data_IF_400779799226
#
_entry.id   IF_400779799226
#
_cell.length_a   1.000
_cell.length_b   1.000
_cell.length_c   1.000
_cell.angle_alpha   90.00
_cell.angle_beta   90.00
_cell.angle_gamma   90.00
#
_symmetry.space_group_name_H-M   'P 1'
#
loop_
_entity.id
_entity.type
_entity.pdbx_description
1 polymer ?
#
# COMPACT_ATOMS: atom_id res chain seq x y z
N UNK A 1 -17.76 -10.83 13.47
CA UNK A 1 -17.35 -9.52 13.82
C UNK A 1 -16.34 -9.36 13.27
N UNK A 2 -16.19 -8.36 12.91
CA UNK A 2 -15.09 -7.70 11.67
C UNK A 2 -13.86 -6.93 12.51
N UNK A 3 -12.65 -7.56 12.85
CA UNK A 3 -12.03 -7.30 13.70
C UNK A 3 -10.95 -6.44 12.81
N UNK A 4 -11.23 -4.76 12.91
CA UNK A 4 -10.47 -3.99 12.62
C UNK A 4 -9.21 -3.87 12.12
N UNK A 5 -8.57 -4.12 10.65
CA UNK A 5 -7.35 -4.14 10.15
C UNK A 5 -6.38 -3.28 11.01
N UNK A 6 -5.80 -3.94 12.05
CA UNK A 6 -4.67 -3.23 12.78
C UNK A 6 -3.53 -2.64 11.88
N UNK A 7 -3.20 -3.41 10.95
CA UNK A 7 -2.24 -2.75 9.83
C UNK A 7 -2.79 -1.66 8.67
N UNK A 8 -4.34 -1.56 8.63
CA UNK A 8 -5.02 -0.66 7.80
C UNK A 8 -4.94 0.93 8.99
N UNK A 9 -5.19 0.68 9.77
CA UNK A 9 -4.99 1.65 10.87
C UNK A 9 -3.39 2.58 10.79
N UNK A 10 -2.76 1.38 11.28
CA UNK A 10 -0.60 2.07 10.66
C UNK A 10 -0.92 2.39 9.17
N UNK A 11 -1.35 1.93 8.89
CA UNK A 11 -1.19 2.47 7.02
C UNK A 11 -1.76 3.83 7.14
N UNK A 12 -3.17 4.33 7.21
CA UNK A 12 -3.49 5.47 7.32
C UNK A 12 -2.83 6.52 8.34
N UNK A 13 -2.69 6.09 9.37
CA UNK A 13 -1.79 6.83 10.36
C UNK A 13 -0.34 7.38 9.96
N UNK A 14 0.26 6.08 9.58
CA UNK A 14 1.58 6.56 9.04
C UNK A 14 1.67 7.73 7.47
N UNK A 15 0.68 7.36 6.33
CA UNK A 15 0.45 8.19 5.42
C UNK A 15 0.40 9.78 6.21
N UNK A 16 -1.05 9.96 7.03
CA UNK A 16 -1.21 11.00 7.79
C UNK A 16 0.08 11.84 7.73
N UNK A 17 0.82 11.23 8.62
CA UNK A 17 1.99 11.65 9.22
C UNK A 17 3.00 11.74 8.40
N UNK A 18 3.07 10.86 7.27
CA UNK A 18 4.16 11.31 6.30
C UNK A 18 3.39 12.76 5.23
N UNK A 19 2.67 12.72 5.21
CA UNK A 19 2.31 13.78 4.09
C UNK A 19 2.31 15.28 4.98
N UNK A 20 2.30 15.04 6.21
CA UNK A 20 1.46 16.47 7.01
C UNK A 20 3.23 16.75 6.95
N UNK A 21 4.12 15.90 7.68
CA UNK A 21 5.47 16.03 8.41
C UNK A 21 6.39 16.85 7.02
N UNK A 22 6.28 15.70 6.01
CA UNK A 22 7.44 15.53 5.59
C UNK A 22 7.29 16.00 4.14
N UNK A 23 6.02 15.66 3.49
CA UNK A 23 5.71 16.15 2.23
C UNK A 23 5.58 17.89 2.09
N UNK A 24 4.82 18.03 2.89
CA UNK A 24 4.82 19.61 3.91
C UNK A 24 5.86 20.47 3.54
N UNK A 25 7.04 19.75 4.69
CA UNK A 25 7.91 20.33 5.02
C UNK A 25 8.99 19.95 3.34
N UNK A 26 8.88 19.68 2.38
CA UNK A 26 9.23 19.81 0.93
C UNK A 26 10.79 18.60 1.15
N UNK A 27 10.67 17.52 1.84
CA UNK A 27 11.62 16.21 1.86
C UNK A 27 11.27 15.30 0.62
N UNK A 28 9.84 15.39 0.19
CA UNK A 28 9.16 14.12 -0.68
C UNK A 28 9.18 14.78 -1.62
N UNK A 29 10.24 14.71 -3.14
CA UNK A 29 10.07 15.19 -4.36
C UNK A 29 10.58 14.17 -5.29
N UNK A 30 9.95 12.33 -5.08
CA UNK A 30 10.13 11.12 -5.66
C UNK A 30 9.22 9.99 -5.48
N UNK A 31 8.86 9.63 -5.87
CA UNK A 31 8.06 8.40 -5.51
C UNK A 31 8.88 7.44 -4.46
N UNK A 32 10.23 7.67 -4.57
CA UNK A 32 11.24 6.69 -3.76
C UNK A 32 11.50 7.58 -2.60
N UNK A 33 11.62 8.92 -2.27
CA UNK A 33 11.38 9.39 -1.34
C UNK A 33 10.35 9.23 -0.27
N UNK A 34 9.18 9.20 -1.28
CA UNK A 34 7.68 9.11 -0.46
C UNK A 34 7.52 7.65 0.38
N UNK A 35 8.21 6.44 -0.54
CA UNK A 35 8.47 5.36 -0.25
C UNK A 35 9.25 4.76 1.14
N UNK A 36 10.53 5.81 0.94
CA UNK A 36 11.22 5.69 1.76
C UNK A 36 11.03 6.25 3.39
N UNK A 37 9.93 7.67 3.36
CA UNK A 37 9.62 8.20 4.24
C UNK A 37 8.33 7.19 5.42
N UNK A 38 7.69 6.77 4.33
CA UNK A 38 6.47 5.67 4.67
C UNK A 38 6.53 4.60 5.32
N UNK A 39 8.00 3.71 4.50
CA UNK A 39 8.96 2.91 5.73
C UNK A 39 9.20 3.35 7.05
N UNK A 40 9.58 4.57 7.23
CA UNK A 40 10.55 4.80 8.39
C UNK A 40 9.22 4.77 9.71
N UNK A 41 8.09 5.22 9.01
CA UNK A 41 6.86 5.67 9.90
C UNK A 41 6.14 4.45 10.17
N UNK A 42 5.92 2.73 9.47
CA UNK A 42 5.41 2.04 9.32
C UNK A 42 5.94 1.23 10.41
N UNK A 43 7.58 1.35 10.07
CA UNK A 43 8.64 0.59 11.14
C UNK A 43 8.82 0.97 12.38
N UNK A 44 8.75 2.71 12.83
CA UNK A 44 8.17 2.93 14.27
C UNK A 44 6.56 2.29 14.49
N UNK A 45 5.88 2.62 13.70
CA UNK A 45 4.75 2.31 14.51
C UNK A 45 4.10 0.70 14.69
N UNK A 46 5.16 -0.43 13.92
CA UNK A 46 4.94 -1.74 14.18
C UNK A 46 6.42 -2.02 14.72
N UNK A 47 7.22 -1.67 15.37
CA UNK A 47 8.47 -1.83 16.05
C UNK A 47 8.12 -3.44 16.39
N UNK A 48 6.97 -3.68 17.75
CA UNK A 48 7.22 -4.45 18.66
C UNK A 48 5.76 -5.53 17.74
N UNK A 49 5.35 -5.16 16.49
CA UNK A 49 4.59 -6.01 16.57
C UNK A 49 4.72 -7.42 15.74
N UNK A 50 6.08 -7.63 15.50
CA UNK A 50 6.41 -9.10 14.61
C UNK A 50 6.74 -8.68 13.55
N UNK A 51 5.75 -8.10 12.92
CA UNK A 51 5.82 -8.35 11.12
C UNK A 51 7.03 -7.65 10.15
N UNK A 52 7.28 -7.91 9.48
CA UNK A 52 7.99 -7.89 8.46
C UNK A 52 7.60 -7.19 7.36
N UNK A 53 8.05 -6.08 6.88
CA UNK A 53 8.09 -5.14 5.94
C UNK A 53 8.92 -5.16 4.60
N UNK A 54 8.67 -5.66 3.35
CA UNK A 54 9.22 -5.54 2.49
C UNK A 54 9.37 -4.84 1.69
N UNK A 55 10.21 -3.97 0.91
CA UNK A 55 10.23 -3.11 -0.01
C UNK A 55 11.08 -3.38 -1.24
N UNK A 56 10.16 -2.80 -2.37
CA UNK A 56 10.39 -3.07 -3.79
C UNK A 56 10.56 -4.63 -3.56
N UNK A 57 9.72 -5.94 -2.94
CA UNK A 57 10.17 -7.70 -3.31
C UNK A 57 9.58 -7.87 -4.48
N UNK A 58 11.17 -8.78 -4.57
CA UNK A 58 10.34 -9.75 -5.98
C UNK A 58 9.05 -10.48 -5.28
N UNK A 59 7.67 -10.26 -6.03
CA UNK A 59 6.79 -11.68 -5.78
C UNK A 59 6.38 -12.62 -6.65
N UNK A 60 6.79 -13.94 -6.52
CA UNK A 60 6.35 -14.90 -7.50
C UNK A 60 5.15 -15.30 -7.53
N UNK A 61 4.07 -15.19 -8.30
CA UNK A 61 2.91 -15.40 -8.24
C UNK A 61 2.95 -16.79 -9.18
N UNK A 62 2.57 -18.19 -8.20
CA UNK A 62 2.65 -19.54 -8.33
C UNK A 62 1.38 -19.83 -9.41
N UNK A 63 -0.33 -19.30 -9.30
CA UNK A 63 -1.11 -19.41 -10.01
C UNK A 63 -1.09 -18.15 -11.61
N UNK A 64 0.11 -17.60 -11.69
CA UNK A 64 -0.17 -17.14 -13.14
C UNK A 64 1.51 -17.24 -13.88
N UNK A 65 2.40 -17.76 -13.01
CA UNK A 65 3.58 -18.08 -13.33
C UNK A 65 4.23 -16.80 -13.67
N UNK A 66 3.87 -15.55 -13.05
CA UNK A 66 4.86 -14.68 -13.22
C UNK A 66 5.13 -13.83 -11.81
N UNK A 67 6.21 -12.69 -12.00
CA UNK A 67 6.53 -11.93 -11.42
C UNK A 67 5.84 -10.72 -11.48
N UNK A 68 5.89 -10.36 -10.22
CA UNK A 68 5.04 -9.54 -9.49
C UNK A 68 6.16 -8.60 -8.59
N UNK A 69 6.27 -7.01 -8.65
CA UNK A 69 7.16 -5.89 -7.57
C UNK A 69 6.61 -4.90 -6.91
N UNK A 70 5.57 -5.14 -6.10
CA UNK A 70 4.90 -4.34 -4.97
C UNK A 70 5.86 -3.31 -4.67
N UNK A 71 5.76 -2.30 -4.26
CA UNK A 71 6.51 -1.30 -3.44
C UNK A 71 5.93 -1.78 -2.02
N UNK A 72 5.51 -2.32 -1.35
CA UNK A 72 6.02 -2.75 0.02
C UNK A 72 4.95 -3.79 -0.19
N UNK A 73 5.22 -4.81 0.72
CA UNK A 73 4.54 -5.84 1.60
C UNK A 73 5.02 -5.95 2.60
N UNK A 74 3.76 -5.98 3.38
CA UNK A 74 3.93 -6.48 5.06
C UNK A 74 3.40 -8.22 5.34
N UNK A 75 3.59 -8.39 5.56
CA UNK A 75 3.72 -9.80 6.17
C UNK A 75 3.68 -10.17 8.22
N UNK A 76 2.82 -11.33 8.33
CA UNK A 76 2.86 -11.88 9.69
C UNK A 76 3.53 -13.06 9.65
N UNK A 77 4.12 -13.70 10.48
CA UNK A 77 4.81 -14.69 10.46
C UNK A 77 4.58 -15.67 9.05
N UNK A 78 3.63 -15.98 8.66
CA UNK A 78 2.94 -17.20 7.95
C UNK A 78 2.23 -16.35 6.87
N UNK A 79 1.68 -15.48 6.83
CA UNK A 79 0.65 -14.79 5.93
C UNK A 79 0.85 -13.41 5.47
N UNK A 80 0.72 -12.97 4.08
CA UNK A 80 0.47 -11.52 3.73
C UNK A 80 -0.70 -10.79 4.41
N UNK A 81 -0.51 -10.00 4.84
CA UNK A 81 -1.52 -9.23 5.28
C UNK A 81 -1.67 -7.72 4.36
N UNK A 82 -0.98 -7.19 4.45
CA UNK A 82 -1.32 -6.05 3.18
C UNK A 82 -0.24 -6.01 1.94
N UNK A 83 -0.49 -5.35 0.96
CA UNK A 83 0.22 -4.84 0.05
C UNK A 83 -0.09 -3.75 -0.62
N UNK A 84 1.02 -2.53 -0.60
CA UNK A 84 0.80 -1.12 -1.21
C UNK A 84 1.04 -0.99 -2.45
N UNK A 85 0.61 -0.01 -3.38
CA UNK A 85 1.56 0.72 -4.15
C UNK A 85 1.00 1.94 -3.65
N UNK A 86 2.12 2.88 -4.16
CA UNK A 86 2.47 4.47 -4.16
C UNK A 86 2.38 4.64 -5.07
N UNK A 87 1.98 6.12 -5.77
CA UNK A 87 1.85 6.67 -6.85
C UNK A 87 2.40 8.24 -6.60
N UNK A 88 3.55 8.89 -6.78
CA UNK A 88 3.98 10.09 -6.72
C UNK A 88 3.98 10.73 -8.43
N UNK A 89 2.46 12.03 -8.20
CA UNK A 89 2.75 12.60 -9.46
C UNK A 89 2.15 13.75 -9.28
N UNK A 90 2.44 14.60 -7.95
CA UNK A 90 2.14 15.95 -7.88
C UNK A 90 1.62 16.99 -8.92
N UNK A 91 2.23 16.94 -10.19
CA UNK A 91 1.60 17.86 -10.82
C UNK A 91 0.71 17.20 -11.82
N UNK A 92 0.31 15.85 -12.01
CA UNK A 92 -0.54 15.05 -12.86
C UNK A 92 -1.67 14.50 -12.18
N UNK A 93 -2.57 13.83 -13.03
CA UNK A 93 -3.23 12.44 -12.84
C UNK A 93 -2.60 11.55 -12.18
N UNK A 94 -3.27 10.96 -11.55
CA UNK A 94 -2.57 9.57 -10.67
C UNK A 94 -3.47 8.51 -11.82
N UNK A 95 -1.93 7.98 -12.77
CA UNK A 95 -2.89 6.44 -13.62
C UNK A 95 -2.82 5.46 -12.69
N UNK A 96 -4.07 4.99 -12.01
CA UNK A 96 -4.01 4.16 -10.74
C UNK A 96 -4.04 2.06 -11.82
N UNK A 97 -4.42 2.33 -13.22
CA UNK A 97 -5.35 1.11 -13.63
C UNK A 97 -3.96 -0.10 -13.59
N UNK A 98 -2.72 0.40 -13.76
CA UNK A 98 -1.14 -0.42 -13.98
C UNK A 98 -1.13 -0.89 -12.26
N UNK A 99 -1.16 -0.09 -11.62
CA UNK A 99 -1.19 -0.31 -9.83
C UNK A 99 -2.36 -1.21 -9.59
N UNK A 100 -3.65 -1.10 -10.06
CA UNK A 100 -4.59 -2.27 -9.99
C UNK A 100 -4.37 -3.54 -10.60
N UNK A 101 -3.93 -3.65 -11.71
CA UNK A 101 -3.73 -5.02 -12.27
C UNK A 101 -2.20 -5.89 -11.47
N UNK A 102 -1.49 -4.86 -11.09
CA UNK A 102 -0.27 -5.26 -10.14
C UNK A 102 -0.75 -6.08 -8.82
N UNK A 103 -1.64 -5.27 -8.24
CA UNK A 103 -2.06 -6.12 -7.00
C UNK A 103 -3.48 -6.70 -7.42
N UNK A 104 -3.98 -6.78 -8.31
CA UNK A 104 -5.07 -8.02 -8.99
C UNK A 104 -4.30 -8.97 -9.16
N UNK A 105 -3.33 -9.41 -9.37
CA UNK A 105 -2.35 -10.73 -10.04
C UNK A 105 -2.08 -10.85 -8.35
N UNK A 106 -1.67 -10.88 -7.53
CA UNK A 106 -1.19 -11.14 -6.31
C UNK A 106 -2.87 -11.76 -5.51
N UNK A 107 -4.00 -10.79 -5.54
CA UNK A 107 -5.74 -11.05 -5.02
C UNK A 107 -5.84 -12.26 -5.17
N UNK A 108 -5.46 -12.97 -6.29
CA UNK A 108 -5.74 -14.30 -7.14
C UNK A 108 -5.03 -15.22 -6.66
N UNK A 109 -3.94 -15.31 -6.32
CA UNK A 109 -3.55 -16.11 -5.74
C UNK A 109 -3.39 -16.76 -4.16
N UNK A 110 -3.24 -17.50 -3.88
CA UNK A 110 -3.25 -18.58 -2.70
C UNK A 110 -1.91 -18.76 -2.05
N UNK A 111 -0.82 -18.41 -2.73
CA UNK A 111 0.16 -18.66 -2.10
C UNK A 111 0.97 -17.81 -2.73
N UNK A 112 2.10 -17.60 -2.66
CA UNK A 112 3.38 -16.37 -3.05
C UNK A 112 4.44 -16.60 -2.37
N UNK A 113 5.69 -16.46 -3.39
CA UNK A 113 7.05 -16.52 -2.71
C UNK A 113 7.79 -15.11 -2.84
N UNK A 114 7.90 -14.84 -2.01
CA UNK A 114 8.67 -13.74 -1.34
C UNK A 114 10.31 -14.07 -1.48
N UNK A 115 11.39 -12.67 -2.45
CA UNK A 115 12.62 -12.68 -2.41
C UNK A 115 12.79 -11.29 -2.27
N UNK A 116 14.16 -11.02 -1.92
CA UNK A 116 14.98 -9.72 -2.07
C UNK A 116 15.88 -10.16 -2.53
N UNK A 117 16.00 -9.88 -4.34
CA UNK A 117 17.27 -10.05 -5.11
C UNK A 117 18.27 -9.30 -5.29
N UNK A 118 17.65 -7.94 -4.85
CA UNK A 118 18.62 -6.64 -5.19
C UNK A 118 19.97 -6.74 -3.84
N UNK A 119 18.96 -7.38 -3.08
CA UNK A 119 20.56 -7.53 -2.17
C UNK A 119 21.68 -8.29 -1.80
N UNK A 120 22.67 -7.57 -1.91
CA UNK A 120 24.25 -8.31 -1.78
C UNK A 120 24.88 -8.97 -0.80
N UNK A 121 23.61 -8.48 0.33
CA UNK A 121 24.77 -9.51 1.67
C UNK A 121 24.54 -11.01 1.66
N UNK A 122 24.35 -11.27 2.59
CA UNK A 122 24.15 -13.10 2.69
C UNK A 122 22.93 -13.44 2.21
N UNK A 123 22.93 -14.94 1.86
CA UNK A 123 21.84 -15.23 1.16
C UNK A 123 20.69 -15.38 2.06
N UNK A 124 19.65 -14.74 1.72
CA UNK A 124 18.06 -14.87 2.20
C UNK A 124 17.35 -15.19 1.72
N UNK A 125 17.09 -16.43 1.73
CA UNK A 125 16.28 -17.71 1.56
C UNK A 125 15.04 -16.92 0.88
N UNK A 126 14.22 -17.40 0.08
CA UNK A 126 12.95 -17.19 -0.50
C UNK A 126 12.04 -17.61 0.73
N UNK A 127 11.21 -17.16 0.82
CA UNK A 127 10.03 -17.47 1.87
C UNK A 127 8.79 -17.68 1.33
N UNK A 128 8.03 -18.74 1.28
CA UNK A 128 6.29 -19.05 0.70
C UNK A 128 5.78 -18.31 1.88
N UNK A 129 4.76 -17.07 1.45
CA UNK A 129 3.81 -17.19 2.47
C UNK A 129 2.13 -16.91 1.60
N UNK A 130 0.95 -17.17 2.64
CA UNK A 130 -0.17 -17.34 2.61
C UNK A 130 -1.17 -16.17 2.26
N UNK A 131 -1.71 -15.75 1.41
CA UNK A 131 -2.55 -14.71 0.51
C UNK A 131 -3.56 -14.57 2.02
N UNK A 132 -4.17 -13.64 2.68
CA UNK A 132 -5.25 -14.32 3.90
C UNK A 132 -5.82 -13.84 2.85
N UNK A 133 -7.31 -14.35 3.72
CA UNK A 133 -9.04 -13.92 2.81
C UNK A 133 -9.29 -12.79 3.33
N UNK A 134 -7.99 -11.62 3.83
CA UNK A 134 -8.03 -10.60 4.71
C UNK A 134 -7.29 -9.77 4.74
N UNK A 135 -6.42 -10.09 3.31
CA UNK A 135 -5.54 -8.96 3.12
C UNK A 135 -6.36 -8.11 2.59
N UNK A 136 -5.15 -6.87 3.03
CA UNK A 136 -5.87 -5.41 2.53
C UNK A 136 -4.56 -5.19 1.60
N UNK A 137 -5.05 -5.02 0.41
CA UNK A 137 -4.73 -4.40 -0.94
C UNK A 137 -5.00 -2.57 -0.47
N UNK A 138 -3.66 -1.68 -0.59
CA UNK A 138 -4.07 -0.35 -0.11
C UNK A 138 -2.96 -0.26 -1.92
N UNK A 139 -3.80 1.61 -2.25
CA UNK A 139 -3.13 2.35 -2.98
C UNK A 139 -2.65 3.53 -2.17
N UNK A 140 -1.74 4.11 -2.45
CA UNK A 140 -1.42 5.80 -1.80
C UNK A 140 -0.34 6.31 -2.65
N UNK A 141 -1.42 7.24 -2.73
CA UNK A 141 -1.22 8.44 -3.86
C UNK A 141 -0.98 10.18 -3.51
N UNK A 142 0.09 10.68 -4.24
CA UNK A 142 0.35 12.43 -4.00
C UNK A 142 -0.08 12.56 -5.55
N UNK A 143 -1.29 13.48 -5.43
CA UNK A 143 -1.74 13.91 -7.09
C UNK A 143 -2.43 15.24 -7.44
N UNK A 144 -2.75 15.81 -8.90
CA UNK A 144 -3.93 16.48 -8.63
C UNK A 144 -4.93 15.49 -9.23
N UNK A 145 -5.67 16.00 -8.74
CA UNK A 145 -7.47 15.60 -9.47
C UNK A 145 -8.48 15.36 -8.45
N UNK A 146 -8.98 14.13 -8.55
CA UNK A 146 -10.41 14.12 -7.51
C UNK A 146 -9.52 12.28 -7.01
N UNK A 147 -10.56 12.48 -6.04
CA UNK A 147 -10.40 11.27 -4.82
C UNK A 147 -11.34 10.39 -4.93
N UNK A 148 -12.22 10.02 -6.44
CA UNK A 148 -12.59 8.95 -6.52
C UNK A 148 -12.52 7.59 -6.52
N UNK A 149 -13.35 7.20 -5.64
CA UNK A 149 -12.95 5.71 -5.30
C UNK A 149 -12.99 4.75 -6.80
N UNK A 150 -11.62 3.90 -7.38
CA UNK A 150 -11.39 3.69 -8.22
C UNK A 150 -12.50 1.91 -8.11
N UNK A 151 -13.17 2.57 -9.42
CA UNK A 151 -13.95 1.68 -9.78
C UNK A 151 -13.93 -0.19 -9.31
N UNK A 152 -12.72 -0.34 -9.58
CA UNK A 152 -11.63 -1.77 -10.02
C UNK A 152 -11.75 -1.85 -8.65
N UNK A 153 -11.87 -1.83 -7.62
CA UNK A 153 -11.79 -2.15 -6.54
C UNK A 153 -13.15 -3.04 -5.99
N UNK A 154 -14.10 -2.34 -6.81
CA UNK A 154 -15.96 -3.00 -6.62
C UNK A 154 -16.43 -3.89 -7.84
N UNK A 155 -15.74 -3.31 -9.01
CA UNK A 155 -16.30 -4.08 -9.72
C UNK A 155 -15.47 -5.12 -10.18
N UNK A 156 -14.38 -5.89 -9.59
CA UNK A 156 -13.11 -6.39 -10.18
C UNK A 156 -13.44 -8.04 -8.67
N UNK A 157 -14.37 -8.95 -9.44
CA UNK A 157 -14.42 -10.14 -8.72
C UNK A 157 -13.31 -10.53 -7.71
N UNK A 158 -11.90 -10.07 -8.42
CA UNK A 158 -10.51 -10.76 -7.78
C UNK A 158 -10.46 -9.89 -6.15
N UNK A 159 -11.54 -9.04 -6.11
CA UNK A 159 -11.46 -8.21 -4.93
C UNK A 159 -12.02 -8.30 -4.13
N UNK A 160 -13.10 -9.23 -4.50
CA UNK A 160 -15.01 -9.42 -3.24
C UNK A 160 -14.64 -9.86 -2.29
N UNK A 161 -13.52 -10.90 -1.93
CA UNK A 161 -13.05 -11.63 -0.68
C UNK A 161 -12.09 -10.67 0.00
N UNK A 162 -11.88 -9.34 -0.04
CA UNK A 162 -10.76 -9.02 0.25
C UNK A 162 -10.98 -7.38 0.70
N UNK A 163 -9.98 -6.77 1.63
CA UNK A 163 -10.34 -4.97 1.88
C UNK A 163 -9.46 -4.50 0.90
N UNK A 164 -9.98 -3.25 0.73
CA UNK A 164 -9.30 -2.14 0.00
C UNK A 164 -8.97 -0.92 1.07
N UNK A 165 -8.19 -0.29 0.85
CA UNK A 165 -7.69 1.28 1.38
C UNK A 165 -7.33 2.53 0.22
N UNK A 166 -7.68 3.08 -0.06
CA UNK A 166 -6.74 4.27 -1.02
C UNK A 166 -6.62 5.51 -0.23
N UNK A 167 -5.54 6.20 -0.08
CA UNK A 167 -5.13 7.02 0.57
C UNK A 167 -4.32 7.84 -0.52
N UNK A 168 -5.30 9.47 -0.36
CA UNK A 168 -5.38 10.62 -1.09
C UNK A 168 -4.64 11.81 -0.51
N UNK A 169 -3.55 11.98 -1.62
CA UNK A 169 -2.96 13.83 -1.10
C UNK A 169 -3.29 14.42 -2.44
N UNK A 170 -4.86 15.19 -2.35
CA UNK A 170 -4.72 15.70 -3.52
C UNK A 170 -4.36 17.18 -3.46
N UNK A 171 -2.99 17.43 -4.52
CA UNK A 171 -2.30 18.85 -4.52
C UNK A 171 -3.14 19.46 -5.36
N UNK A 172 -2.67 20.76 -4.91
CA UNK A 172 -2.90 22.10 -5.12
C UNK A 172 -1.80 22.80 -5.20
N UNK A 173 -1.56 23.83 -6.20
CA UNK A 173 -0.39 24.72 -5.81
C UNK A 173 -1.20 25.79 -4.99
N UNK A 174 0.34 26.23 -4.13
CA UNK A 174 0.63 26.82 -2.89
C UNK A 174 -0.65 26.84 -1.56
N UNK A 175 -1.03 25.25 -1.74
CA UNK A 175 -1.82 24.69 -0.48
C UNK A 175 -1.15 23.50 -0.33
N UNK A 176 -1.72 22.86 1.01
CA UNK A 176 -1.28 21.79 1.43
C UNK A 176 -2.24 20.71 0.91
N UNK A 177 -2.04 19.74 0.78
CA UNK A 177 -2.52 18.68 -0.09
C UNK A 177 -4.00 18.45 1.14
N UNK A 178 -5.18 18.08 0.44
CA UNK A 178 -6.51 17.65 0.86
C UNK A 178 -5.99 16.19 0.76
N UNK A 179 -6.55 15.55 2.28
CA UNK A 179 -6.25 14.42 2.57
C UNK A 179 -7.58 13.12 2.09
N UNK A 180 -7.72 12.53 1.82
CA UNK A 180 -9.09 11.80 1.44
C UNK A 180 -8.82 10.24 1.01
N UNK A 181 -9.73 9.44 1.97
CA UNK A 181 -9.68 8.10 2.51
C UNK A 181 -10.61 7.50 1.70
N UNK A 182 -10.60 6.22 0.70
CA UNK A 182 -12.21 4.79 0.57
C UNK A 182 -11.38 4.01 0.82
N UNK A 183 -12.35 3.21 1.40
CA UNK A 183 -12.24 1.81 2.18
C UNK A 183 -13.33 0.96 2.54
N UNK A 184 -13.04 -0.05 2.47
CA UNK A 184 -14.43 -0.64 2.53
C UNK A 184 -13.60 -1.85 4.04
N UNK A 185 -12.58 -1.54 4.86
CA UNK A 185 -11.72 -2.23 5.49
C UNK A 185 -12.21 -2.11 6.88
N UNK A 186 -12.63 -0.55 7.27
CA UNK A 186 -12.87 -0.35 8.83
C UNK A 186 -13.66 1.10 8.23
N UNK A 187 -13.97 1.67 9.60
CA UNK A 187 -14.33 3.13 9.92
C UNK A 187 -12.90 4.22 8.87
N UNK A 188 -13.69 5.25 8.33
CA UNK A 188 -12.87 6.34 7.78
C UNK A 188 -11.80 7.07 9.07
N UNK A 189 -10.91 7.30 9.06
CA UNK A 189 -9.53 7.30 9.82
C UNK A 189 -9.99 8.80 10.57
N UNK A 190 -9.35 9.15 11.51
CA UNK A 190 -9.78 11.04 11.71
C UNK A 190 -8.60 11.44 10.77
N UNK A 191 -8.87 12.72 10.64
CA UNK A 191 -8.13 13.46 9.38
C UNK A 191 -8.41 13.67 8.13
N UNK A 192 -9.17 12.52 7.56
CA UNK A 192 -9.43 12.46 6.25
C UNK A 192 -10.74 13.22 6.05
N UNK A 193 -10.93 13.65 4.67
CA UNK A 193 -11.98 13.99 4.48
C UNK A 193 -13.03 13.04 3.82
N UNK A 194 -14.22 13.40 3.16
CA UNK A 194 -15.04 12.60 2.47
C UNK A 194 -15.03 12.68 1.18
N UNK A 195 -14.89 11.98 0.37
CA UNK A 195 -14.75 12.03 -0.98
C UNK A 195 -15.83 13.03 -1.55
#
# INVERSE_FOLDING_TARGET
MLKRSKVGHYLADAWLNVIRSEYCAGHINSERSLQGHLFAELRQQMRDDGRQIFIEPRVDLVAEARIVRPDIVICNAKKVICVVELKYAPRGQAATEKDMRSIGAIAVDQTIEISVERYLGPRIPSKPYRISSTTLFAWAGVHKGGAQQSEVWTADDRFANHYFLELHALTKSDAEPRLVCNTNAFRRPKGYEAP
#
